data_IF_733261668784
#
_entry.id   IF_733261668784
#
_cell.length_a   1.000
_cell.length_b   1.000
_cell.length_c   1.000
_cell.angle_alpha   90.00
_cell.angle_beta   90.00
_cell.angle_gamma   90.00
#
_symmetry.space_group_name_H-M   'P 1'
#
loop_
_entity.id
_entity.type
_entity.pdbx_description
1 polymer ?
#
# COMPACT_ATOMS: atom_id res chain seq x y z
N UNK A 1 -29.91 1.73 1.59
CA UNK A 1 -29.73 0.32 0.94
C UNK A 1 -28.76 1.00 -0.64
N UNK A 2 -29.23 2.05 -1.29
CA UNK A 2 -28.69 2.31 -2.71
C UNK A 2 -27.90 2.52 -3.03
N UNK A 3 -26.89 3.34 -1.55
CA UNK A 3 -25.76 4.68 -1.71
C UNK A 3 -24.86 3.61 -1.41
N UNK A 4 -24.92 2.52 -0.30
CA UNK A 4 -23.75 1.80 -0.03
C UNK A 4 -23.14 0.88 -1.57
N UNK A 5 -24.28 0.34 -1.94
CA UNK A 5 -23.90 -0.32 -3.65
C UNK A 5 -23.29 0.51 -4.53
N UNK A 6 -23.60 1.98 -4.95
CA UNK A 6 -22.73 2.80 -5.76
C UNK A 6 -21.85 3.01 -5.08
N UNK A 7 -20.98 3.20 -3.96
CA UNK A 7 -19.85 3.08 -3.25
C UNK A 7 -19.01 1.77 -3.46
N UNK A 8 -19.67 0.92 -2.92
CA UNK A 8 -18.60 -0.61 -2.95
C UNK A 8 -18.72 -1.20 -4.77
N UNK A 9 -19.66 -0.38 -5.69
CA UNK A 9 -19.72 -0.43 -7.41
C UNK A 9 -18.33 0.68 -7.88
N UNK A 10 -18.15 1.48 -6.92
CA UNK A 10 -17.05 2.77 -7.32
C UNK A 10 -16.05 2.30 -6.57
N UNK A 11 -15.90 1.49 -5.68
CA UNK A 11 -14.22 1.39 -5.37
C UNK A 11 -14.20 0.23 -6.12
N UNK A 12 -14.65 -0.87 -6.45
CA UNK A 12 -14.76 -1.97 -7.65
C UNK A 12 -14.31 -1.99 -9.17
N UNK A 13 -15.51 -0.12 -9.20
CA UNK A 13 -14.84 0.32 -10.60
C UNK A 13 -13.71 0.45 -10.87
N UNK A 14 -12.53 1.22 -9.33
CA UNK A 14 -11.51 1.52 -9.38
C UNK A 14 -10.53 0.63 -9.67
N UNK A 15 -10.86 -0.08 -8.94
CA UNK A 15 -9.75 -1.44 -9.11
C UNK A 15 -10.20 -2.05 -10.39
N UNK A 16 -11.40 -2.58 -10.87
CA UNK A 16 -11.91 -2.87 -12.12
C UNK A 16 -11.36 -2.39 -13.60
N UNK A 17 -11.16 -0.66 -13.54
CA UNK A 17 -11.87 -0.37 -14.48
C UNK A 17 -9.78 -0.39 -14.97
N UNK A 18 -9.07 -0.64 -14.17
CA UNK A 18 -7.42 -0.76 -14.61
C UNK A 18 -7.16 -2.36 -15.19
N UNK A 19 -8.71 -3.40 -15.08
CA UNK A 19 -8.41 -4.54 -15.98
C UNK A 19 -8.69 -4.81 -17.23
N UNK A 20 -9.66 -3.71 -17.72
CA UNK A 20 -10.05 -4.76 -19.30
C UNK A 20 -9.56 -3.72 -20.15
N UNK A 21 -8.39 -3.88 -20.37
CA UNK A 21 -7.46 -3.52 -22.23
C UNK A 21 -6.46 -4.44 -22.49
N UNK A 22 -7.22 -6.03 -22.32
CA UNK A 22 -6.80 -6.75 -22.91
C UNK A 22 -7.35 -7.36 -24.26
N UNK A 23 -6.75 -7.81 -25.04
CA UNK A 23 -6.84 -8.54 -26.43
C UNK A 23 -6.66 -7.50 -27.87
N UNK A 24 -5.24 -7.54 -28.09
CA UNK A 24 -5.70 -7.83 -29.74
C UNK A 24 -4.51 -8.79 -30.43
N UNK A 25 -5.10 -9.75 -31.13
CA UNK A 25 -4.70 -10.95 -31.32
C UNK A 25 -2.72 -11.17 -32.22
N UNK A 26 -2.15 -11.55 -31.76
CA UNK A 26 -1.64 -12.40 -32.75
C UNK A 26 -0.12 -13.45 -32.29
N UNK A 27 -0.01 -13.90 -30.48
CA UNK A 27 1.08 -14.62 -30.14
C UNK A 27 0.03 -15.71 -29.16
N UNK A 28 -0.75 -16.40 -29.67
CA UNK A 28 -0.84 -17.45 -28.64
C UNK A 28 -0.39 -17.95 -27.43
N UNK A 29 0.46 -17.61 -27.21
CA UNK A 29 1.64 -18.15 -26.04
C UNK A 29 2.33 -16.88 -25.11
N UNK A 30 1.73 -15.89 -25.20
CA UNK A 30 1.97 -14.43 -24.30
C UNK A 30 0.83 -13.78 -23.69
N UNK A 31 0.30 -13.83 -22.38
CA UNK A 31 0.32 -13.01 -22.36
C UNK A 31 0.33 -11.91 -21.55
N UNK A 32 0.28 -10.41 -22.09
CA UNK A 32 0.32 -9.04 -21.72
C UNK A 32 -0.81 -8.16 -21.00
N UNK A 33 -0.23 -7.88 -19.67
CA UNK A 33 -1.23 -6.96 -18.76
C UNK A 33 -0.47 -5.82 -18.79
N UNK A 34 -1.09 -4.75 -19.33
CA UNK A 34 -0.79 -3.47 -18.81
C UNK A 34 -1.87 -2.31 -18.21
N UNK A 35 -1.20 -1.74 -16.88
CA UNK A 35 -2.03 -0.95 -16.33
C UNK A 35 -1.57 0.48 -16.14
N UNK A 36 -1.80 1.83 -15.85
CA UNK A 36 -1.12 2.89 -15.08
C UNK A 36 -1.92 2.96 -13.98
N UNK A 37 -0.89 3.41 -12.19
CA UNK A 37 -1.67 3.52 -11.25
C UNK A 37 -1.11 5.02 -10.76
N UNK A 38 -1.05 5.37 -9.95
CA UNK A 38 -0.56 6.60 -8.75
C UNK A 38 0.28 5.87 -7.88
N UNK A 39 1.38 6.38 -7.38
CA UNK A 39 2.64 6.20 -7.02
C UNK A 39 3.01 7.68 -5.79
N UNK A 40 2.93 6.91 -4.79
CA UNK A 40 3.96 7.26 -3.38
C UNK A 40 5.53 7.01 -3.36
N UNK A 41 6.61 8.78 -3.96
CA UNK A 41 7.28 8.34 -3.59
C UNK A 41 8.14 9.41 -2.67
N UNK A 42 8.90 8.42 -2.21
CA UNK A 42 9.59 9.46 -0.71
C UNK A 42 11.60 8.93 -0.90
N UNK A 43 12.08 10.05 -1.23
CA UNK A 43 13.44 10.02 -0.84
C UNK A 43 14.27 10.28 0.42
N UNK A 44 14.88 10.27 1.00
CA UNK A 44 15.31 10.41 2.18
C UNK A 44 17.09 10.22 2.47
N UNK A 45 17.62 11.61 2.69
CA UNK A 45 19.20 11.44 2.80
C UNK A 45 19.27 12.75 3.76
N UNK A 46 19.85 12.15 4.98
CA UNK A 46 20.58 13.19 6.15
C UNK A 46 19.91 13.83 6.88
N UNK A 47 18.50 12.96 6.77
CA UNK A 47 17.11 13.27 7.32
C UNK A 47 16.56 14.61 6.51
N UNK A 48 17.24 14.89 5.59
CA UNK A 48 15.87 15.40 4.46
C UNK A 48 15.04 14.38 3.65
N UNK A 49 13.93 14.73 3.68
CA UNK A 49 12.28 14.12 3.53
C UNK A 49 12.08 14.58 2.04
N UNK A 50 11.92 14.06 0.75
CA UNK A 50 11.15 14.90 -0.29
C UNK A 50 10.35 13.41 -0.64
N UNK A 51 8.94 13.73 -0.71
CA UNK A 51 7.40 13.14 -0.84
C UNK A 51 7.26 13.66 -2.30
N UNK A 52 6.79 13.02 -3.17
CA UNK A 52 6.02 13.57 -4.25
C UNK A 52 4.87 12.31 -4.60
N UNK A 53 3.97 12.82 -5.36
CA UNK A 53 2.91 11.86 -5.83
C UNK A 53 3.12 11.74 -7.85
N UNK A 54 3.46 10.97 -8.25
CA UNK A 54 3.94 9.92 -9.90
C UNK A 54 2.77 9.22 -10.11
N UNK A 55 3.14 8.97 -11.04
CA UNK A 55 2.38 7.67 -12.05
C UNK A 55 3.28 6.63 -12.24
N UNK A 56 2.81 5.47 -12.33
CA UNK A 56 3.72 4.30 -12.46
C UNK A 56 2.69 3.41 -13.83
N UNK A 57 3.63 3.60 -14.70
CA UNK A 57 2.85 2.73 -15.95
C UNK A 57 3.38 1.05 -15.56
N UNK A 58 3.06 0.25 -15.40
CA UNK A 58 3.18 -1.36 -15.26
C UNK A 58 2.57 -2.34 -16.24
N UNK A 59 3.44 -3.14 -17.00
CA UNK A 59 3.60 -3.71 -17.88
C UNK A 59 3.83 -4.93 -17.43
N UNK A 60 3.27 -5.90 -17.42
CA UNK A 60 3.32 -7.62 -16.70
C UNK A 60 3.29 -8.46 -18.01
N UNK A 61 4.37 -9.34 -18.18
CA UNK A 61 4.15 -10.77 -19.14
C UNK A 61 4.06 -11.63 -18.93
N UNK A 62 3.60 -12.80 -18.98
CA UNK A 62 3.22 -13.97 -19.05
C UNK A 62 3.51 -14.91 -20.19
N UNK A 63 4.76 -15.64 -19.85
CA UNK A 63 4.37 -16.88 -20.79
C UNK A 63 4.03 -18.07 -20.93
N UNK A 64 3.48 -18.48 -21.00
CA UNK A 64 2.60 -20.03 -20.93
C UNK A 64 3.94 -21.08 -21.01
N UNK A 65 5.06 -20.72 -22.32
CA UNK A 65 5.56 -21.64 -22.29
C UNK A 65 6.13 -22.31 -21.43
N UNK A 66 6.95 -21.03 -20.33
CA UNK A 66 8.18 -21.68 -19.70
C UNK A 66 7.46 -21.33 -18.40
N UNK A 67 6.43 -20.70 -17.91
CA UNK A 67 5.45 -20.08 -17.08
C UNK A 67 6.29 -19.13 -15.90
N UNK A 68 7.16 -18.15 -16.94
CA UNK A 68 7.72 -17.27 -16.58
C UNK A 68 6.97 -15.61 -16.30
N UNK A 69 6.90 -15.30 -15.37
CA UNK A 69 6.73 -13.40 -15.69
C UNK A 69 7.57 -12.73 -15.81
N UNK A 70 7.17 -11.52 -16.39
CA UNK A 70 8.37 -10.48 -16.18
C UNK A 70 7.55 -9.15 -15.66
N UNK A 71 8.34 -7.96 -15.64
CA UNK A 71 7.57 -7.17 -14.97
C UNK A 71 8.41 -6.07 -15.64
N UNK A 72 8.04 -4.60 -16.02
CA UNK A 72 8.70 -3.37 -16.86
C UNK A 72 8.04 -2.67 -15.84
N UNK A 73 8.52 -1.27 -15.28
CA UNK A 73 7.88 -0.62 -14.94
C UNK A 73 8.12 0.86 -15.39
N UNK A 74 7.83 1.66 -15.85
CA UNK A 74 8.01 3.45 -16.14
C UNK A 74 7.30 4.33 -15.22
N UNK A 75 8.12 5.37 -14.47
CA UNK A 75 7.47 5.91 -13.13
C UNK A 75 8.24 7.33 -13.30
N UNK A 76 7.13 8.25 -12.77
CA UNK A 76 7.64 9.56 -12.31
C UNK A 76 7.80 9.79 -10.94
N UNK A 77 9.09 10.23 -10.31
CA UNK A 77 9.36 10.64 -8.94
C UNK A 77 9.64 11.98 -9.19
N UNK A 78 10.19 12.27 -7.87
CA UNK A 78 11.04 13.94 -7.21
C UNK A 78 12.29 13.33 -6.91
N UNK A 79 13.45 13.52 -6.92
CA UNK A 79 14.59 13.46 -6.85
C UNK A 79 14.99 14.08 -5.34
N UNK A 80 16.08 14.13 -4.19
CA UNK A 80 15.81 14.46 -3.12
C UNK A 80 16.59 16.27 -3.10
N UNK A 81 16.91 16.73 -4.57
CA UNK A 81 16.23 17.97 -4.92
C UNK A 81 15.35 18.80 -5.37
N UNK A 82 14.31 17.66 -4.89
CA UNK A 82 13.23 17.92 -5.96
C UNK A 82 12.72 18.07 -7.66
N UNK A 83 13.77 17.85 -8.30
CA UNK A 83 14.02 18.04 -9.50
C UNK A 83 12.94 16.71 -10.40
N UNK A 84 12.33 16.65 -11.36
CA UNK A 84 11.13 15.55 -11.74
C UNK A 84 12.25 14.58 -12.71
N UNK A 85 11.87 12.99 -11.88
CA UNK A 85 12.80 12.07 -13.00
C UNK A 85 11.87 11.20 -13.66
N UNK A 86 12.49 10.64 -13.96
CA UNK A 86 11.75 9.34 -14.52
C UNK A 86 12.63 8.21 -14.50
N UNK A 87 12.15 6.64 -14.08
CA UNK A 87 12.59 5.78 -13.77
C UNK A 87 12.01 4.56 -15.25
N UNK A 88 12.81 4.06 -16.36
CA UNK A 88 12.52 3.45 -16.63
C UNK A 88 13.43 1.80 -16.41
N UNK A 89 12.46 0.76 -16.53
CA UNK A 89 13.50 -0.45 -16.20
C UNK A 89 13.29 -0.89 -17.17
N UNK A 90 14.46 -2.61 -17.55
CA UNK A 90 14.50 -3.53 -18.32
C UNK A 90 13.02 -4.49 -17.93
N UNK A 91 12.86 -5.25 -19.03
CA UNK A 91 12.11 -6.65 -18.13
C UNK A 91 12.67 -7.15 -17.28
N UNK A 92 12.26 -7.39 -16.05
CA UNK A 92 12.39 -8.19 -15.01
C UNK A 92 11.69 -9.39 -14.63
N UNK A 93 12.41 -10.35 -14.59
CA UNK A 93 11.99 -11.66 -14.15
C UNK A 93 11.36 -11.75 -12.44
N UNK A 94 10.28 -12.34 -12.57
CA UNK A 94 9.52 -12.02 -11.48
C UNK A 94 9.33 -13.76 -11.28
N UNK A 95 10.31 -14.22 -10.88
CA UNK A 95 10.59 -15.81 -10.16
C UNK A 95 9.08 -16.08 -9.23
N UNK A 96 8.41 -17.32 -9.60
CA UNK A 96 7.65 -17.98 -9.10
C UNK A 96 7.40 -17.71 -7.23
N UNK A 97 6.81 -17.04 -6.60
CA UNK A 97 6.45 -16.63 -5.25
C UNK A 97 6.44 -18.41 -4.29
N UNK A 98 7.78 -18.62 -4.21
CA UNK A 98 8.09 -20.03 -3.27
C UNK A 98 8.22 -19.37 -1.50
N UNK A 99 6.79 -19.95 -0.79
CA UNK A 99 6.75 -18.96 0.70
C UNK A 99 6.56 -17.96 0.31
N UNK A 100 5.88 -17.37 -0.44
CA UNK A 100 5.13 -15.82 -0.60
C UNK A 100 3.50 -15.98 -0.70
N UNK A 101 2.75 -15.10 -0.14
CA UNK A 101 1.54 -15.25 -0.29
C UNK A 101 0.25 -15.20 -1.85
N UNK A 102 -0.13 -16.05 -2.23
CA UNK A 102 -1.07 -16.33 -3.23
C UNK A 102 -0.61 -14.71 -4.45
N UNK A 103 0.05 -14.80 -5.28
CA UNK A 103 -0.56 -13.38 -5.92
C UNK A 103 0.46 -12.54 -6.27
N UNK A 104 1.70 -12.61 -4.78
CA UNK A 104 2.82 -11.62 -4.87
C UNK A 104 3.89 -12.09 -5.40
N UNK A 105 4.80 -11.70 -6.24
CA UNK A 105 5.63 -11.63 -6.90
C UNK A 105 6.87 -10.32 -6.41
N UNK A 106 8.07 -11.09 -6.34
CA UNK A 106 8.99 -10.25 -6.34
C UNK A 106 9.82 -10.28 -7.41
N UNK A 107 10.57 -8.84 -7.70
CA UNK A 107 11.44 -8.48 -8.76
C UNK A 107 12.87 -7.54 -8.40
N UNK A 108 13.97 -7.72 -8.79
CA UNK A 108 15.38 -7.02 -8.80
C UNK A 108 16.53 -6.92 -9.78
N UNK A 109 16.75 -6.06 -9.72
CA UNK A 109 18.33 -6.14 -10.59
C UNK A 109 19.09 -5.21 -9.64
N UNK A 110 20.36 -5.79 -10.15
CA UNK A 110 21.72 -4.74 -9.19
C UNK A 110 22.17 -3.59 -10.42
N UNK A 111 21.48 -4.10 -11.85
CA UNK A 111 22.39 -2.97 -13.06
C UNK A 111 22.02 -2.10 -12.55
N UNK A 112 23.06 -0.53 -13.57
CA UNK A 112 22.41 0.36 -13.77
C UNK A 112 21.79 0.73 -14.71
N UNK A 113 20.62 1.30 -14.09
CA UNK A 113 19.55 1.95 -14.63
C UNK A 113 19.23 3.26 -15.33
N UNK A 114 20.66 3.58 -15.50
CA UNK A 114 21.21 5.25 -15.95
C UNK A 114 20.79 5.91 -14.38
N UNK A 115 21.18 7.49 -14.89
CA UNK A 115 20.92 8.58 -13.99
C UNK A 115 21.65 8.11 -12.38
N UNK A 116 22.57 7.33 -12.26
CA UNK A 116 22.89 6.44 -10.93
C UNK A 116 21.74 6.22 -10.30
N UNK A 117 20.71 5.61 -11.12
CA UNK A 117 19.72 4.36 -10.20
C UNK A 117 20.50 3.13 -10.49
N UNK A 118 20.19 2.48 -8.93
CA UNK A 118 21.01 1.03 -9.23
C UNK A 118 19.81 0.51 -7.90
N UNK A 119 20.43 -1.00 -7.73
CA UNK A 119 19.67 -1.85 -6.56
C UNK A 119 18.11 -1.79 -6.66
N UNK A 120 17.66 -1.83 -7.66
CA UNK A 120 16.01 -2.35 -7.41
C UNK A 120 15.72 -3.47 -7.53
N UNK A 121 14.75 -3.36 -6.06
CA UNK A 121 13.86 -4.21 -5.78
C UNK A 121 12.73 -3.97 -5.31
N UNK A 122 11.54 -5.01 -5.66
CA UNK A 122 10.39 -4.66 -5.56
C UNK A 122 9.55 -5.91 -5.38
N UNK A 123 7.94 -5.95 -4.97
CA UNK A 123 7.03 -6.80 -5.30
C UNK A 123 5.65 -5.98 -5.46
N UNK A 124 5.11 -6.94 -6.15
CA UNK A 124 3.35 -6.56 -6.61
C UNK A 124 2.99 -7.58 -6.15
N UNK A 125 2.15 -7.36 -6.01
CA UNK A 125 0.68 -8.28 -5.94
C UNK A 125 -0.08 -8.09 -7.13
N UNK A 126 -0.43 -8.92 -8.07
CA UNK A 126 -1.19 -9.13 -9.41
C UNK A 126 -2.69 -8.82 -9.38
N UNK A 127 -3.39 -9.68 -8.00
CA UNK A 127 -4.38 -9.71 -7.91
C UNK A 127 -5.07 -8.09 -7.49
N UNK A 128 -4.17 -7.76 -7.01
CA UNK A 128 -4.66 -5.87 -6.68
C UNK A 128 -4.30 -5.20 -7.22
N UNK A 129 -3.14 -5.18 -7.77
CA UNK A 129 -2.01 -4.51 -8.60
C UNK A 129 -1.52 -3.07 -7.31
N UNK A 130 -1.41 -4.04 -6.62
CA UNK A 130 -0.42 -3.20 -4.93
C UNK A 130 0.79 -3.23 -5.52
N UNK A 131 1.80 -2.89 -5.48
CA UNK A 131 3.49 -2.56 -5.51
C UNK A 131 4.25 -1.38 -4.96
N UNK A 132 5.18 -1.80 -4.34
CA UNK A 132 6.26 -1.72 -3.46
C UNK A 132 7.55 -2.15 -4.42
N UNK A 133 8.36 -0.99 -5.03
CA UNK A 133 9.82 -1.04 -4.62
C UNK A 133 10.50 0.14 -4.52
N UNK A 134 11.86 -0.52 -4.24
CA UNK A 134 12.78 0.48 -4.24
C UNK A 134 14.20 0.83 -4.92
N UNK A 135 14.91 1.69 -4.92
CA UNK A 135 16.06 1.62 -5.19
C UNK A 135 17.14 2.75 -5.23
N UNK A 136 18.24 2.46 -5.10
CA UNK A 136 19.29 3.71 -4.76
C UNK A 136 19.43 4.59 -5.66
N UNK A 137 19.43 5.75 -5.53
CA UNK A 137 19.52 6.69 -6.75
C UNK A 137 21.00 7.73 -6.13
N UNK A 138 22.10 7.46 -6.82
CA UNK A 138 23.58 7.91 -6.57
C UNK A 138 23.59 7.81 -4.53
N UNK A 139 23.18 8.70 -3.72
CA UNK A 139 23.95 8.04 -2.26
C UNK A 139 22.73 7.95 -1.33
N UNK A 140 21.45 7.91 -1.78
CA UNK A 140 20.24 8.05 -0.88
C UNK A 140 19.10 6.66 -1.80
N UNK A 141 17.96 6.34 -0.81
CA UNK A 141 16.76 5.14 -1.53
C UNK A 141 15.87 6.15 -1.53
N UNK A 142 15.43 5.70 -2.48
CA UNK A 142 13.78 6.43 -3.37
C UNK A 142 13.04 5.03 -2.53
N UNK A 143 11.65 5.26 -2.29
CA UNK A 143 10.91 4.33 -1.95
C UNK A 143 9.70 4.44 -2.49
N UNK A 144 8.80 3.79 -3.16
CA UNK A 144 7.45 3.78 -4.56
C UNK A 144 6.84 2.86 -3.79
N UNK A 145 5.65 3.47 -3.62
CA UNK A 145 4.39 2.73 -3.08
C UNK A 145 3.19 3.03 -4.15
N UNK A 146 2.33 2.21 -4.26
CA UNK A 146 0.56 2.13 -4.81
C UNK A 146 0.38 2.76 -2.94
N UNK A 147 -1.05 2.92 -3.00
CA UNK A 147 -1.67 3.57 -1.41
C UNK A 147 -1.29 1.57 -0.69
N UNK A 148 -1.16 2.19 1.10
CA UNK A 148 -0.61 0.93 1.46
C UNK A 148 -1.52 0.12 2.16
N UNK A 149 -1.86 -0.70 1.71
CA UNK A 149 -2.71 -1.40 2.14
C UNK A 149 -1.89 -3.26 3.39
N UNK A 150 -2.20 -2.89 4.20
CA UNK A 150 -2.23 -4.05 5.23
C UNK A 150 -3.02 -5.16 5.29
N UNK A 151 -2.61 -6.57 5.08
CA UNK A 151 -3.87 -7.40 5.11
C UNK A 151 -3.42 -8.24 6.77
N UNK A 152 -4.61 -8.96 7.35
CA UNK A 152 -4.67 -9.92 7.81
C UNK A 152 -3.84 -9.48 9.39
N UNK A 153 -3.65 -8.18 9.37
CA UNK A 153 -3.31 -7.36 10.73
C UNK A 153 -3.29 -7.79 12.26
N UNK A 154 -2.48 -8.40 12.70
CA UNK A 154 -2.76 -8.93 13.82
C UNK A 154 -2.95 -7.72 15.15
N UNK A 155 -4.31 -8.16 15.33
CA UNK A 155 -4.79 -7.03 16.30
C UNK A 155 -5.15 -7.79 17.99
N UNK A 156 -4.46 -6.61 18.78
CA UNK A 156 -4.79 -7.28 20.03
C UNK A 156 -5.82 -6.02 20.75
N UNK A 157 -7.30 -6.85 21.05
CA UNK A 157 -8.12 -5.56 21.50
C UNK A 157 -8.06 -6.15 23.06
N UNK A 158 -8.04 -5.16 24.11
CA UNK A 158 -8.55 -4.97 25.27
C UNK A 158 -9.66 -3.98 25.41
N UNK A 159 -10.60 -4.45 26.53
CA UNK A 159 -11.87 -3.64 26.87
C UNK A 159 -11.16 -3.24 28.50
N UNK A 160 -11.87 -2.60 28.81
CA UNK A 160 -11.94 -1.67 30.40
C UNK A 160 -11.91 -2.61 31.84
N UNK A 161 -12.89 -4.21 31.26
CA UNK A 161 -12.75 -5.43 32.56
C UNK A 161 -11.08 -6.05 32.05
N UNK A 162 -10.54 -5.66 31.57
CA UNK A 162 -9.16 -6.62 31.22
C UNK A 162 -9.08 -8.00 30.47
N UNK A 163 -10.68 -8.11 29.80
CA UNK A 163 -10.52 -8.85 28.88
C UNK A 163 -9.72 -9.05 27.40
N UNK A 164 -8.96 -10.19 26.72
CA UNK A 164 -8.52 -9.34 25.39
C UNK A 164 -8.66 -10.62 24.64
N UNK A 165 -8.58 -9.66 23.19
CA UNK A 165 -8.54 -11.37 22.12
C UNK A 165 -7.49 -10.89 21.46
N UNK A 166 -7.28 -12.02 20.34
CA UNK A 166 -6.00 -11.80 19.37
C UNK A 166 -6.94 -11.99 18.09
N UNK A 167 -6.59 -11.13 16.88
CA UNK A 167 -7.71 -11.16 15.62
C UNK A 167 -6.63 -10.94 14.59
N UNK A 168 -6.74 -10.91 13.34
CA UNK A 168 -6.19 -11.24 12.44
C UNK A 168 -6.93 -10.83 10.63
N UNK A 169 -8.35 -10.89 11.26
CA UNK A 169 -9.53 -10.29 10.24
C UNK A 169 -9.55 -8.89 9.22
N UNK A 170 -9.04 -8.04 10.30
CA UNK A 170 -8.67 -6.75 9.78
C UNK A 170 -8.05 -5.93 8.66
N UNK A 171 -8.32 -5.40 7.70
CA UNK A 171 -7.41 -4.54 7.02
C UNK A 171 -7.68 -3.08 7.06
N UNK A 172 -6.26 -2.87 6.53
CA UNK A 172 -5.71 -1.37 7.14
C UNK A 172 -5.28 -0.47 5.28
N UNK A 173 -6.26 0.44 4.72
CA UNK A 173 -5.82 0.82 3.64
C UNK A 173 -5.45 2.50 4.25
N UNK A 174 -4.15 2.85 3.95
CA UNK A 174 -4.29 3.94 4.10
C UNK A 174 -3.78 4.89 2.17
N UNK A 175 -4.64 6.16 2.89
CA UNK A 175 -4.16 7.18 0.98
C UNK A 175 -3.60 7.99 1.69
N UNK A 176 -2.42 8.23 1.16
CA UNK A 176 -1.93 9.72 1.54
C UNK A 176 -2.51 10.65 0.64
N UNK A 177 -2.34 12.12 0.91
CA UNK A 177 -2.73 13.29 0.20
C UNK A 177 -1.11 13.75 -1.17
N UNK A 178 -1.52 14.57 -1.61
CA UNK A 178 -0.34 14.64 -2.37
C UNK A 178 1.03 15.29 -1.85
N UNK A 179 1.02 15.41 -0.88
CA UNK A 179 2.00 16.43 0.15
C UNK A 179 2.13 15.60 1.58
N UNK A 180 1.34 14.09 1.64
CA UNK A 180 1.80 13.41 2.74
C UNK A 180 1.77 14.42 4.07
N UNK A 181 0.95 15.18 4.21
CA UNK A 181 0.36 15.93 5.30
C UNK A 181 -1.04 15.23 6.02
N UNK A 182 -2.07 14.80 5.33
CA UNK A 182 -2.99 14.00 5.85
C UNK A 182 -3.23 12.62 5.03
N UNK A 183 -3.71 12.03 5.45
CA UNK A 183 -4.34 10.49 4.92
C UNK A 183 -6.07 10.45 4.81
N UNK A 184 -6.28 9.29 4.38
CA UNK A 184 -7.57 8.66 4.57
C UNK A 184 -7.33 7.50 5.15
N UNK A 185 -7.92 7.14 6.36
CA UNK A 185 -7.62 5.70 6.81
C UNK A 185 -9.22 4.76 6.76
N UNK A 186 -8.40 3.54 6.16
CA UNK A 186 -9.90 2.59 5.93
C UNK A 186 -9.75 0.99 6.62
N UNK A 187 -10.64 0.81 7.49
CA UNK A 187 -10.62 -0.52 7.95
C UNK A 187 -11.29 -0.99 7.36
N UNK A 188 -11.07 -2.61 6.76
CA UNK A 188 -12.21 -3.46 6.45
C UNK A 188 -12.61 -4.38 7.38
N UNK A 189 -13.03 -5.25 7.53
CA UNK A 189 -13.68 -6.39 8.46
C UNK A 189 -13.40 -5.26 10.03
N UNK A 190 -14.15 -4.50 10.32
CA UNK A 190 -13.42 -3.92 11.76
C UNK A 190 -14.21 -4.70 12.80
N UNK A 191 -13.74 -4.95 13.55
CA UNK A 191 -13.57 -5.90 15.15
C UNK A 191 -13.97 -4.52 15.91
N UNK A 192 -14.53 -4.06 16.72
CA UNK A 192 -14.51 -3.19 17.37
C UNK A 192 -14.23 -3.41 18.81
N UNK A 193 -14.84 -4.61 19.42
CA UNK A 193 -14.32 -4.87 20.73
C UNK A 193 -13.97 -5.83 21.07
N UNK A 194 -14.48 -7.41 22.00
CA UNK A 194 -13.76 -8.17 22.48
C UNK A 194 -14.52 -9.43 22.62
N UNK A 195 -15.68 -9.31 21.56
CA UNK A 195 -16.68 -9.97 21.17
C UNK A 195 -15.99 -10.87 20.35
N UNK A 196 -15.00 -10.28 19.24
CA UNK A 196 -14.16 -10.66 18.47
C UNK A 196 -15.33 -10.79 16.67
N UNK A 197 -16.27 -10.18 17.09
CA UNK A 197 -17.31 -9.67 15.69
C UNK A 197 -17.09 -8.83 15.04
N UNK A 198 -17.01 -8.99 13.50
CA UNK A 198 -16.78 -8.02 12.62
C UNK A 198 -18.05 -7.26 12.28
N UNK A 199 -18.32 -5.81 13.19
CA UNK A 199 -19.22 -5.33 12.84
C UNK A 199 -19.51 -4.04 11.90
N UNK A 200 -18.36 -3.69 11.09
CA UNK A 200 -18.20 -3.26 10.26
C UNK A 200 -17.54 -3.79 8.91
N UNK A 201 -17.95 -3.80 7.59
CA UNK A 201 -17.27 -4.20 6.35
C UNK A 201 -16.31 -3.48 5.84
N UNK A 202 -16.26 -2.24 6.42
CA UNK A 202 -15.35 -0.83 6.25
C UNK A 202 -16.01 0.57 6.99
N UNK A 203 -15.03 1.22 7.37
CA UNK A 203 -14.78 2.56 8.11
C UNK A 203 -14.02 3.10 7.21
N UNK A 204 -14.59 4.36 7.13
CA UNK A 204 -13.60 5.20 6.62
C UNK A 204 -13.13 6.88 7.61
N UNK A 205 -11.99 7.28 7.84
CA UNK A 205 -11.71 8.21 8.06
C UNK A 205 -10.90 9.33 7.76
N UNK A 206 -11.24 10.38 7.74
CA UNK A 206 -10.60 11.61 6.83
C UNK A 206 -9.86 12.66 7.60
N UNK A 207 -8.70 13.08 6.66
CA UNK A 207 -7.73 14.07 7.42
C UNK A 207 -7.16 13.87 8.60
N UNK A 208 -6.73 12.62 8.10
CA UNK A 208 -5.72 12.49 9.80
C UNK A 208 -4.58 12.85 9.76
N UNK A 209 -3.55 13.35 10.73
CA UNK A 209 -2.48 14.34 10.31
C UNK A 209 -1.22 13.11 10.15
N UNK A 210 -0.80 13.81 8.75
CA UNK A 210 0.57 12.78 8.53
C UNK A 210 1.94 13.40 8.93
N UNK A 211 2.71 13.36 9.61
CA UNK A 211 4.24 13.50 9.90
C UNK A 211 5.03 12.67 9.35
N UNK A 212 5.84 13.32 8.21
CA UNK A 212 6.75 12.55 7.16
C UNK A 212 7.93 12.60 7.90
N UNK A 213 8.93 11.58 8.38
CA UNK A 213 10.09 11.64 8.91
C UNK A 213 10.89 10.36 8.14
N UNK A 214 12.40 10.66 8.63
CA UNK A 214 13.52 9.69 7.65
C UNK A 214 13.23 8.69 8.40
N UNK A 215 12.69 7.92 9.43
CA UNK A 215 11.68 7.06 9.72
C UNK A 215 10.75 6.53 8.92
N UNK A 216 10.11 7.38 8.67
CA UNK A 216 8.68 6.71 7.78
C UNK A 216 7.42 8.12 8.16
N UNK A 217 6.26 7.70 7.97
CA UNK A 217 5.36 8.02 8.24
C UNK A 217 4.41 7.83 9.83
N UNK A 218 4.57 8.63 10.41
CA UNK A 218 3.69 9.02 11.60
C UNK A 218 2.21 9.38 11.80
N UNK A 219 1.03 8.85 11.86
CA UNK A 219 -0.16 9.29 11.85
C UNK A 219 -0.80 9.65 13.23
N UNK A 220 -0.97 10.71 13.51
CA UNK A 220 -1.57 10.98 15.20
C UNK A 220 -2.98 11.86 14.98
N UNK A 221 -3.46 11.24 15.72
CA UNK A 221 -5.08 12.22 16.29
C UNK A 221 -5.68 11.93 17.76
N UNK A 222 -6.12 13.20 17.91
CA UNK A 222 -6.70 12.93 19.16
C UNK A 222 -8.03 12.37 19.33
N UNK A 223 -8.60 12.78 18.22
CA UNK A 223 -9.86 12.16 17.92
C UNK A 223 -9.91 11.47 16.35
N UNK A 224 -10.46 10.80 15.94
CA UNK A 224 -10.78 10.37 14.63
C UNK A 224 -12.07 10.28 14.02
N UNK A 225 -13.24 10.80 13.97
CA UNK A 225 -14.13 10.96 13.23
C UNK A 225 -14.30 9.59 12.19
N UNK A 226 -15.52 8.56 12.16
CA UNK A 226 -16.08 7.84 11.20
C UNK A 226 -16.90 8.58 10.70
N UNK A 227 -16.92 8.36 8.37
CA UNK A 227 -17.44 9.14 8.21
C UNK A 227 -19.25 8.79 7.47
N UNK A 228 -19.35 7.70 8.46
CA UNK A 228 -21.05 7.08 7.98
C UNK A 228 -21.69 6.97 9.65
N UNK A 229 -20.61 6.75 10.48
CA UNK A 229 -21.51 6.49 11.79
C UNK A 229 -20.07 6.39 13.24
N UNK A 230 -20.78 7.75 13.84
CA UNK A 230 -19.93 7.57 15.24
C UNK A 230 -19.83 6.90 16.30
N UNK A 231 -20.76 5.66 16.11
CA UNK A 231 -20.19 4.47 17.44
C UNK A 231 -18.67 3.98 16.75
N UNK A 232 -18.26 4.10 15.73
CA UNK A 232 -16.91 3.74 15.31
C UNK A 232 -15.93 5.04 15.54
N UNK A 233 -16.18 6.13 16.07
CA UNK A 233 -14.72 7.20 16.31
C UNK A 233 -14.30 6.34 16.83
N UNK A 234 -12.69 6.73 16.74
CA UNK A 234 -11.30 6.36 17.47
C UNK A 234 -10.84 7.48 18.26
N UNK A 235 -10.04 7.75 19.02
CA UNK A 235 -9.34 8.54 19.72
C UNK A 235 -8.23 7.88 20.37
N UNK A 236 -6.95 8.68 20.35
CA UNK A 236 -5.63 8.00 20.45
C UNK A 236 -5.06 7.90 19.49
N UNK A 237 -5.45 7.95 18.84
CA UNK A 237 -4.44 7.22 17.13
C UNK A 237 -3.11 7.54 17.23
N UNK A 238 -2.10 6.71 16.93
CA UNK A 238 -0.83 6.50 16.86
C UNK A 238 -0.54 5.22 16.49
N UNK A 239 -0.19 5.75 15.08
CA UNK A 239 0.53 4.65 14.02
C UNK A 239 1.69 5.03 13.52
N UNK A 240 2.57 4.16 13.28
CA UNK A 240 3.85 4.29 12.61
C UNK A 240 3.94 3.08 11.42
N UNK A 241 4.04 3.99 10.46
CA UNK A 241 4.60 2.92 9.31
C UNK A 241 5.97 3.32 8.87
N UNK A 242 7.03 1.85 8.97
CA UNK A 242 8.42 2.02 8.65
C UNK A 242 8.72 3.01 7.27
N UNK A 243 9.99 3.28 7.22
CA UNK A 243 11.06 3.74 6.36
C UNK A 243 10.60 3.54 5.01
N UNK A 244 10.73 1.83 5.19
CA UNK A 244 10.49 1.02 3.44
C UNK A 244 9.13 1.02 3.75
N UNK A 245 8.16 0.84 3.91
CA UNK A 245 6.96 1.01 3.60
C UNK A 245 6.24 -0.37 3.68
N UNK A 246 7.28 -1.53 4.53
CA UNK A 246 7.15 -2.83 4.80
C UNK A 246 6.45 -3.17 5.94
N UNK A 247 6.22 -2.28 6.77
CA UNK A 247 5.69 -2.80 8.35
C UNK A 247 4.71 -1.12 8.50
N UNK A 248 3.60 -1.50 9.29
CA UNK A 248 3.30 -0.86 10.10
C UNK A 248 2.59 -1.06 11.59
N UNK A 249 2.32 -0.46 12.80
CA UNK A 249 2.23 -0.58 13.92
C UNK A 249 1.61 0.42 14.84
N UNK A 250 0.57 0.57 15.85
CA UNK A 250 0.45 1.64 16.21
C UNK A 250 -1.02 1.54 17.24
N UNK A 251 -2.16 2.08 17.75
CA UNK A 251 -2.80 2.00 18.54
C UNK A 251 -3.88 3.00 18.37
N UNK A 252 -5.06 2.65 18.33
CA UNK A 252 -6.50 3.92 18.96
C UNK A 252 -7.15 3.25 20.15
N UNK A 253 -8.06 3.48 20.56
CA UNK A 253 -9.44 3.41 21.08
C UNK A 253 -10.21 3.52 20.73
N UNK A 254 -11.14 3.06 20.58
CA UNK A 254 -12.90 2.73 20.51
C UNK A 254 -13.52 3.78 21.57
N UNK A 255 -14.88 3.55 21.34
CA UNK A 255 -15.83 4.06 22.95
C UNK A 255 -15.40 2.55 23.87
N UNK A 256 -15.11 1.71 23.46
CA UNK A 256 -15.25 0.05 24.18
C UNK A 256 -14.07 -0.47 24.34
N UNK A 257 -13.27 -0.39 23.67
CA UNK A 257 -12.13 -1.24 23.71
C UNK A 257 -10.47 -0.38 22.95
N UNK A 258 -9.58 -0.90 23.92
CA UNK A 258 -8.04 -0.57 23.05
C UNK A 258 -7.65 -1.23 21.70
N UNK A 259 -7.16 -0.56 21.01
CA UNK A 259 -6.33 -1.56 19.48
C UNK A 259 -5.52 -1.36 19.99
N UNK A 260 -4.07 -2.47 19.43
CA UNK A 260 -3.07 -2.57 19.57
C UNK A 260 -2.65 -3.41 18.37
N UNK A 261 -2.07 -3.07 17.58
CA UNK A 261 -2.08 -3.34 16.18
C UNK A 261 -0.33 -3.86 14.98
N UNK A 262 -0.44 -4.52 14.26
CA UNK A 262 1.10 -4.49 13.73
C UNK A 262 0.66 -5.40 12.22
N UNK A 263 1.38 -4.97 11.12
CA UNK A 263 1.21 -5.50 10.13
C UNK A 263 1.96 -4.90 9.42
N UNK A 264 2.36 -6.24 8.32
CA UNK A 264 3.56 -6.11 7.05
C UNK A 264 2.84 -6.35 6.01
N UNK A 265 3.31 -5.22 4.85
CA UNK A 265 2.62 -5.36 3.26
C UNK A 265 2.67 -6.67 2.81
N UNK A 266 0.92 -6.84 1.52
CA UNK A 266 2.12 -8.55 1.15
C UNK A 266 1.66 -9.11 2.27
N UNK A 267 1.39 -9.59 3.69
CA UNK A 267 0.93 -10.47 4.21
C UNK A 267 -0.50 -11.10 3.91
#
# INVERSE_FOLDING_TARGET
MNTIKKLMTLLLAVLAMSLLTACNNDDEHENKQKFTTAINNRACKDGVVIFSQGTAEVEINFDARTAMRTIKITSTYKDIDGQSRTLTTPELEMPSPYGSPIGVYSFSTTEDLGDGVRNLKGAIDIQTGMMRYSFQQEDYTMVCTTNLLFNNVITNISDVSGATINTNMSSYLFMLDSNAKTCIMQISNFVPGVNGAVQAAVVEYKGLNVTLTDQGYLIKADEAKATHDSYYDLTDVDITIDRDCTHFSGSFSTKVSRHEFSGNIFN
#
